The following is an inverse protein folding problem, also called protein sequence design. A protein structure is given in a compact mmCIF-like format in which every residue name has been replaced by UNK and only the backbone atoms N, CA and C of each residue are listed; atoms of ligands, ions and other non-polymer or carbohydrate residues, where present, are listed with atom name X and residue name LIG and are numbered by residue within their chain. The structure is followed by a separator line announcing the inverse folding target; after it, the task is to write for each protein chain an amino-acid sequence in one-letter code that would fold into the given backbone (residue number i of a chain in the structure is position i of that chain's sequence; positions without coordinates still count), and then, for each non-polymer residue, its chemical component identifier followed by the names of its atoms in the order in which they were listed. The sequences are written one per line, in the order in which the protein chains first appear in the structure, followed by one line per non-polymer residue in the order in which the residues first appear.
data_IF_188142278293
#
_entry.id   IF_188142278293
#
_cell.length_a   1.000
_cell.length_b   1.000
_cell.length_c   1.000
_cell.angle_alpha   90.00
_cell.angle_beta   90.00
_cell.angle_gamma   90.00
#
_symmetry.space_group_name_H-M   'P 1'
#
loop_
_entity.id
_entity.type
_entity.pdbx_description
1 polymer ?
#
# COMPACT_ATOMS: atom_id res chain seq x y z
N UNK A 1 15.03 -20.78 -11.76
CA UNK A 1 15.08 -20.43 -10.28
C UNK A 1 13.29 -20.24 -9.74
N UNK A 2 13.49 -20.84 -9.13
CA UNK A 2 11.84 -20.16 -8.18
C UNK A 2 12.21 -19.25 -7.40
N UNK A 3 11.51 -18.37 -7.39
CA UNK A 3 11.41 -17.03 -6.81
C UNK A 3 11.69 -17.28 -4.86
N UNK A 4 12.67 -16.92 -4.92
CA UNK A 4 12.63 -17.20 -2.77
C UNK A 4 11.83 -16.06 -2.05
N UNK A 5 10.96 -16.43 -1.76
CA UNK A 5 10.02 -15.21 -0.96
C UNK A 5 10.45 -14.54 0.00
N UNK A 6 11.04 -12.94 0.00
CA UNK A 6 11.54 -12.14 0.62
C UNK A 6 11.51 -12.77 2.00
N UNK A 7 12.66 -13.08 2.92
CA UNK A 7 12.26 -13.03 4.47
C UNK A 7 12.48 -11.66 5.12
N UNK A 8 12.00 -10.91 5.88
CA UNK A 8 11.73 -10.20 6.04
C UNK A 8 12.22 -10.23 7.81
N UNK A 9 12.32 -11.83 8.19
CA UNK A 9 12.48 -11.09 10.24
C UNK A 9 13.63 -10.75 10.33
N UNK A 10 14.64 -10.78 9.78
CA UNK A 10 15.86 -10.19 10.32
C UNK A 10 15.62 -8.82 10.02
N UNK A 11 15.73 -7.80 8.58
CA UNK A 11 15.04 -6.73 8.35
C UNK A 11 14.12 -6.08 9.42
N UNK A 12 13.00 -6.74 9.61
CA UNK A 12 12.01 -6.21 10.94
C UNK A 12 12.66 -6.18 12.21
N UNK A 13 13.65 -7.31 12.72
CA UNK A 13 14.21 -7.45 13.99
C UNK A 13 15.36 -5.61 13.83
N UNK A 14 16.50 -6.06 12.61
CA UNK A 14 17.06 -4.74 12.76
C UNK A 14 16.05 -3.32 12.91
N UNK A 15 15.40 -3.50 12.45
CA UNK A 15 14.26 -1.90 12.38
C UNK A 15 14.24 -1.78 13.68
N UNK A 16 13.05 -2.76 14.24
CA UNK A 16 13.18 -2.53 15.61
C UNK A 16 13.94 -1.82 16.63
N UNK A 17 14.85 -2.87 16.68
CA UNK A 17 16.24 -2.64 17.13
C UNK A 17 17.31 -1.08 16.87
N UNK A 18 17.25 -0.55 16.00
CA UNK A 18 17.27 0.55 15.41
C UNK A 18 16.61 1.76 16.20
N UNK A 19 14.63 1.43 16.00
CA UNK A 19 13.84 1.97 17.03
C UNK A 19 14.11 2.25 18.43
N UNK A 20 14.31 0.81 18.41
CA UNK A 20 14.39 1.12 20.48
C UNK A 20 15.55 1.63 20.73
N UNK A 21 15.76 2.79 21.36
CA UNK A 21 16.70 3.23 21.83
C UNK A 21 16.64 3.49 23.57
N UNK A 22 14.89 2.65 24.32
CA UNK A 22 14.92 3.44 25.48
C UNK A 22 15.17 1.93 26.12
N UNK A 23 15.44 1.96 27.13
CA UNK A 23 15.62 1.18 28.17
C UNK A 23 14.74 0.20 28.95
N UNK A 24 14.27 1.17 29.39
CA UNK A 24 12.75 1.38 30.54
C UNK A 24 11.50 1.90 29.36
N UNK A 25 10.24 1.62 29.39
CA UNK A 25 9.41 2.17 28.39
C UNK A 25 9.89 2.40 26.38
N UNK A 26 9.36 1.02 26.27
CA UNK A 26 9.21 0.32 24.98
C UNK A 26 8.30 1.66 24.41
N UNK A 27 8.54 1.74 23.13
CA UNK A 27 7.64 2.77 22.19
C UNK A 27 7.45 2.14 21.14
N UNK A 28 6.24 1.40 21.01
CA UNK A 28 5.56 0.31 20.34
C UNK A 28 5.38 1.06 18.99
N UNK A 29 4.62 2.24 19.25
CA UNK A 29 4.47 2.97 17.83
C UNK A 29 5.55 3.06 17.46
N UNK A 30 6.70 3.67 17.98
CA UNK A 30 7.86 4.39 16.86
C UNK A 30 8.60 2.87 16.46
N UNK A 31 8.80 1.63 17.11
CA UNK A 31 9.02 0.60 16.47
C UNK A 31 7.85 0.51 15.63
N UNK A 32 6.64 0.63 15.17
CA UNK A 32 6.12 -0.06 14.22
C UNK A 32 5.98 0.83 12.85
N UNK A 33 6.28 1.88 13.50
CA UNK A 33 7.10 3.01 12.41
C UNK A 33 7.64 2.63 11.94
N UNK A 34 8.95 2.65 12.24
CA UNK A 34 10.04 2.28 11.84
C UNK A 34 10.08 0.88 11.07
N UNK A 35 9.00 -0.15 10.80
CA UNK A 35 8.75 -1.26 10.49
C UNK A 35 8.10 -1.31 9.44
N UNK A 36 7.21 -0.12 9.14
CA UNK A 36 6.37 0.73 8.14
C UNK A 36 7.68 1.43 7.05
N UNK A 37 8.26 2.07 7.43
CA UNK A 37 9.69 3.03 6.72
C UNK A 37 10.44 1.73 6.15
N UNK A 38 11.09 1.06 6.58
CA UNK A 38 11.87 0.22 6.18
C UNK A 38 11.29 -0.61 4.78
N UNK A 39 9.90 -1.53 5.39
CA UNK A 39 9.03 -1.84 3.64
C UNK A 39 8.67 -1.17 2.72
N UNK A 40 8.90 0.27 3.37
CA UNK A 40 8.49 1.31 2.37
C UNK A 40 10.04 1.63 1.47
N UNK A 41 11.26 1.39 2.05
CA UNK A 41 12.25 1.78 1.30
C UNK A 41 12.96 0.82 0.76
N UNK A 42 12.54 -0.68 0.92
CA UNK A 42 12.47 -1.80 0.43
C UNK A 42 11.23 -1.85 -1.01
N UNK A 43 10.79 -0.93 -0.99
CA UNK A 43 9.40 -1.06 -2.50
C UNK A 43 8.63 -1.29 -2.05
N UNK A 44 8.17 -2.23 -0.77
CA UNK A 44 6.83 -2.55 -0.25
C UNK A 44 6.34 -2.00 0.14
N UNK A 45 4.74 -1.62 -0.35
CA UNK A 45 3.55 -1.22 0.24
C UNK A 45 2.35 -2.83 1.29
N UNK A 46 2.33 -1.90 2.11
CA UNK A 46 0.64 -2.61 3.04
C UNK A 46 -0.54 -2.75 2.00
N UNK A 47 -1.04 -3.23 1.88
CA UNK A 47 -2.49 -3.13 1.31
C UNK A 47 -3.42 -4.18 2.03
N UNK A 48 -4.62 -4.02 2.05
CA UNK A 48 -5.51 -5.13 2.04
C UNK A 48 -5.72 -6.28 1.55
N UNK A 49 -5.54 -7.46 2.25
CA UNK A 49 -5.92 -8.49 1.41
C UNK A 49 -7.03 -8.92 0.23
N UNK A 50 -7.80 -8.25 0.22
CA UNK A 50 -9.25 -8.18 -0.39
C UNK A 50 -9.09 -6.37 -0.66
N UNK A 51 -9.62 -6.62 -2.19
CA UNK A 51 -9.93 -5.01 -2.35
C UNK A 51 -11.23 -4.53 -1.39
N UNK A 52 -11.59 -3.42 -1.38
CA UNK A 52 -12.55 -2.64 -0.63
C UNK A 52 -14.17 -2.36 -1.88
N UNK A 53 -14.73 -2.24 -1.90
CA UNK A 53 -15.28 -1.26 -3.36
C UNK A 53 -15.13 -0.09 -3.34
N UNK A 54 -14.73 1.09 -2.42
CA UNK A 54 -13.82 2.25 -2.94
C UNK A 54 -12.78 1.92 -3.67
N UNK A 55 -11.92 0.67 -3.74
CA UNK A 55 -10.61 0.40 -3.95
C UNK A 55 -11.14 0.03 -5.99
N UNK A 56 -12.11 -1.26 -5.60
CA UNK A 56 -12.62 -1.47 -7.22
C UNK A 56 -13.51 -0.36 -8.05
N UNK A 57 -13.85 0.60 -7.43
CA UNK A 57 -14.71 1.85 -8.34
C UNK A 57 -13.18 2.92 -8.94
N UNK A 58 -12.26 2.96 -7.70
CA UNK A 58 -11.12 3.64 -8.03
C UNK A 58 -10.37 2.93 -9.40
N UNK A 59 -10.48 1.75 -9.34
CA UNK A 59 -9.30 0.94 -10.33
C UNK A 59 -10.39 0.48 -11.37
N UNK A 60 -11.58 0.96 -11.57
CA UNK A 60 -12.40 0.80 -13.07
C UNK A 60 -12.46 2.73 -13.44
N UNK A 61 -12.41 3.47 -12.68
CA UNK A 61 -11.77 4.78 -13.43
C UNK A 61 -10.54 4.91 -13.82
N UNK A 62 -9.65 4.44 -13.47
CA UNK A 62 -8.29 5.00 -13.54
C UNK A 62 -7.13 3.23 -14.58
N UNK A 63 -8.06 2.51 -14.75
CA UNK A 63 -7.82 1.82 -15.32
C UNK A 63 -7.66 1.71 -16.75
N UNK A 64 -5.49 2.03 -17.76
CA UNK A 64 -6.25 2.53 -19.03
C UNK A 64 -6.89 1.70 -20.07
N UNK A 65 -7.99 2.10 -20.61
CA UNK A 65 -8.90 1.29 -21.67
C UNK A 65 -7.91 1.14 -23.42
N UNK A 66 -8.08 0.18 -23.88
CA UNK A 66 -7.72 0.35 -25.19
C UNK A 66 -6.71 -0.95 -25.42
N UNK A 67 -5.92 -1.00 -27.39
CA UNK A 67 -5.42 -2.29 -27.47
C UNK A 67 -3.80 -2.16 -26.66
N UNK A 68 -3.78 -2.64 -25.85
CA UNK A 68 -2.28 -3.01 -25.05
C UNK A 68 -1.60 -4.42 -25.03
N UNK A 69 -0.51 -4.79 -25.36
CA UNK A 69 0.26 -5.60 -24.67
C UNK A 69 -0.35 -6.41 -23.53
N UNK A 70 -1.14 -7.37 -23.43
CA UNK A 70 -1.36 -8.26 -22.08
C UNK A 70 -0.72 -8.05 -20.95
N UNK A 71 0.87 -8.19 -20.82
CA UNK A 71 2.16 -7.66 -20.03
C UNK A 71 1.93 -6.31 -19.61
N UNK A 72 1.55 -5.38 -20.32
CA UNK A 72 1.59 -4.09 -19.90
C UNK A 72 0.03 -3.67 -19.58
N UNK A 73 -0.75 -4.15 -19.47
CA UNK A 73 -2.09 -4.17 -18.90
C UNK A 73 -2.27 -5.09 -17.74
N UNK A 74 -1.54 -6.09 -17.19
CA UNK A 74 -1.29 -6.35 -16.01
C UNK A 74 -0.76 -5.75 -15.38
N UNK A 75 0.45 -5.31 -15.53
CA UNK A 75 1.25 -4.02 -15.38
C UNK A 75 0.34 -3.13 -14.50
N UNK A 76 -0.40 -2.47 -15.42
CA UNK A 76 -1.47 -1.46 -15.20
C UNK A 76 -2.51 -1.75 -14.04
N UNK A 77 -2.74 -2.45 -14.40
CA UNK A 77 -4.13 -3.38 -13.97
C UNK A 77 -3.40 -3.51 -12.19
N UNK A 78 -2.14 -3.87 -11.63
CA UNK A 78 -1.71 -3.98 -10.67
C UNK A 78 -1.41 -2.58 -10.09
N UNK A 79 -0.32 -1.65 -10.59
CA UNK A 79 0.03 -0.21 -10.15
C UNK A 79 -1.32 0.16 -9.80
N UNK A 80 -2.22 0.42 -10.29
CA UNK A 80 -3.94 0.87 -10.14
C UNK A 80 -4.52 0.51 -8.92
N UNK A 81 -3.97 -0.86 -8.75
CA UNK A 81 -4.58 -1.45 -7.33
C UNK A 81 -4.13 -1.14 -6.19
N UNK A 82 -2.71 -1.13 -6.14
CA UNK A 82 -1.66 -0.99 -5.53
C UNK A 82 -2.07 0.58 -4.70
N UNK A 83 -1.98 1.54 -6.19
CA UNK A 83 -2.62 2.75 -5.52
C UNK A 83 -3.28 2.96 -4.71
N UNK A 84 -5.16 2.60 -5.40
CA UNK A 84 -6.17 2.44 -4.65
C UNK A 84 -6.05 2.04 -3.18
N UNK A 85 -5.27 0.81 -2.61
CA UNK A 85 -5.42 0.47 -1.38
C UNK A 85 -3.85 1.00 -0.53
N UNK A 86 -3.32 2.43 -1.47
CA UNK A 86 -2.12 3.05 -0.53
C UNK A 86 -2.79 4.10 0.22
N UNK A 87 -3.92 4.44 -0.56
CA UNK A 87 -5.28 5.18 -0.12
C UNK A 87 -5.66 6.60 -0.78
N UNK A 88 -5.42 6.17 -2.40
CA UNK A 88 -5.73 7.53 -3.30
C UNK A 88 -7.39 6.66 -3.22
N UNK A 89 -8.02 5.61 -3.50
CA UNK A 89 -9.27 5.69 -3.33
C UNK A 89 -10.19 6.41 -1.80
N UNK A 90 -9.28 6.68 -0.57
CA UNK A 90 -9.60 7.32 0.72
C UNK A 90 -9.60 8.88 0.43
N UNK A 91 -8.59 9.49 -0.34
CA UNK A 91 -8.61 10.71 -0.57
C UNK A 91 -9.58 11.24 -1.95
N UNK A 92 -10.34 11.02 -1.95
CA UNK A 92 -11.55 11.32 -3.23
C UNK A 92 -12.58 12.33 -2.50
N UNK A 93 -12.33 13.41 -3.03
CA UNK A 93 -13.84 14.06 -2.48
C UNK A 93 -14.76 13.44 -3.16
N UNK A 94 -15.88 13.10 -2.18
CA UNK A 94 -17.13 13.11 -2.31
C UNK A 94 -17.49 13.86 -3.99
N UNK A 95 -18.29 13.10 -5.00
CA UNK A 95 -18.90 13.48 -6.22
C UNK A 95 -19.35 14.23 -5.95
N UNK A 96 -19.78 15.86 -6.64
CA UNK A 96 -20.04 17.35 -5.93
C UNK A 96 -21.74 17.31 -5.93
N UNK A 97 -21.68 16.03 -6.46
CA UNK A 97 -23.85 15.83 -6.44
C UNK A 97 -24.04 15.48 -5.19
N UNK A 98 -23.30 14.64 -4.34
CA UNK A 98 -23.37 14.58 -3.07
C UNK A 98 -23.64 15.55 -2.15
N UNK A 99 -22.53 16.71 -2.62
CA UNK A 99 -22.30 18.38 -1.86
C UNK A 99 -23.75 19.28 -1.34
N UNK A 100 -24.83 18.67 -2.73
CA UNK A 100 -25.72 19.63 -2.39
C UNK A 100 -27.17 18.91 -1.94
N UNK A 101 -27.62 18.56 -1.05
CA UNK A 101 -28.52 18.38 -0.67
C UNK A 101 -29.38 19.32 0.64
N UNK A 102 -29.72 20.73 0.59
CA UNK A 102 -29.82 21.47 1.71
C UNK A 102 -30.94 21.11 2.78
#
# INVERSE_FOLDING_TARGET
MALKRPDFRMKIATAIRQADTRYFFEDYTKQAEAVLRMLAQEGYVLVPGKPSEEIIEYAKDNLPYGRQRPEDMLRSLYGVFMDAGRGAAFKRKPPPDEAETP
#
